data_IF_915259311216
#
_entry.id   IF_915259311216
#
_cell.length_a   1.000
_cell.length_b   1.000
_cell.length_c   1.000
_cell.angle_alpha   90.00
_cell.angle_beta   90.00
_cell.angle_gamma   90.00
#
_symmetry.space_group_name_H-M   'P 1'
#
loop_
_entity.id
_entity.type
_entity.pdbx_description
1 polymer ?
#
# COMPACT_ATOMS: atom_id res chain seq x y z
N UNK A 1 16.11 -8.75 8.91
CA UNK A 1 15.30 -9.91 8.27
C UNK A 1 14.38 -9.59 8.72
N UNK A 2 12.85 -11.01 7.36
CA UNK A 2 12.00 -10.64 7.29
C UNK A 2 11.05 -11.44 8.21
N UNK A 3 10.19 -11.24 9.04
CA UNK A 3 9.41 -11.90 9.98
C UNK A 3 8.01 -12.27 9.41
N UNK A 4 7.32 -10.89 8.12
CA UNK A 4 6.06 -10.71 7.79
C UNK A 4 6.31 -10.15 6.18
N UNK A 5 5.79 -10.89 5.37
CA UNK A 5 5.02 -10.13 4.16
C UNK A 5 4.31 -10.40 3.27
N UNK A 6 3.45 -9.50 2.82
CA UNK A 6 2.15 -9.86 2.66
C UNK A 6 2.07 -9.06 1.25
N UNK A 7 1.94 -9.51 -0.08
CA UNK A 7 1.63 -8.75 -1.05
C UNK A 7 0.49 -8.74 -1.79
N UNK A 8 0.19 -8.06 -2.07
CA UNK A 8 -0.95 -7.88 -3.46
C UNK A 8 -0.69 -7.98 -4.53
N UNK A 9 -0.99 -8.25 -5.97
CA UNK A 9 -0.57 -7.92 -6.67
C UNK A 9 -1.60 -8.34 -8.12
N UNK A 10 -2.45 -7.21 -8.60
CA UNK A 10 -3.84 -7.59 -9.77
C UNK A 10 -4.00 -6.79 -10.54
N UNK A 11 -4.54 -6.77 -11.63
CA UNK A 11 -4.59 -6.26 -12.61
C UNK A 11 -6.03 -5.04 -12.42
N UNK A 12 -6.13 -3.83 -12.63
CA UNK A 12 -7.27 -3.64 -12.13
C UNK A 12 -7.20 -1.96 -13.25
N UNK A 13 -8.47 -1.63 -13.26
CA UNK A 13 -8.67 -0.43 -13.87
C UNK A 13 -7.93 0.52 -13.03
N UNK A 14 -7.64 2.01 -13.84
CA UNK A 14 -6.90 2.82 -13.34
C UNK A 14 -8.04 3.55 -12.32
N UNK A 15 -9.14 3.51 -12.64
CA UNK A 15 -10.31 3.87 -11.38
C UNK A 15 -10.23 2.70 -9.61
N UNK A 16 -10.59 1.63 -10.19
CA UNK A 16 -10.14 0.48 -9.12
C UNK A 16 -8.46 0.67 -8.71
N UNK A 17 -7.62 1.24 -8.85
CA UNK A 17 -6.93 1.37 -8.38
C UNK A 17 -6.56 2.45 -7.26
N UNK A 18 -6.93 3.75 -8.20
CA UNK A 18 -7.26 4.75 -7.38
C UNK A 18 -8.75 4.48 -6.24
N UNK A 19 -9.53 3.67 -6.42
CA UNK A 19 -10.43 3.28 -5.08
C UNK A 19 -9.88 2.63 -4.01
N UNK A 20 -9.01 1.53 -4.66
CA UNK A 20 -8.10 0.51 -3.58
C UNK A 20 -6.71 1.54 -2.71
N UNK A 21 -6.42 2.76 -3.44
CA UNK A 21 -6.06 3.79 -2.44
C UNK A 21 -6.20 5.14 -2.10
N UNK A 22 -7.57 4.87 -2.19
CA UNK A 22 -8.34 5.75 -1.42
C UNK A 22 -8.76 5.09 -0.41
N UNK A 23 -8.97 3.96 -0.19
CA UNK A 23 -9.30 2.84 0.47
C UNK A 23 -8.07 2.90 2.19
N UNK A 24 -6.77 2.92 1.84
CA UNK A 24 -5.64 2.70 2.02
C UNK A 24 -5.09 4.07 2.86
N UNK A 25 -5.70 5.65 2.47
CA UNK A 25 -5.56 6.35 2.53
C UNK A 25 -6.78 6.60 3.70
N UNK A 26 -7.97 6.54 3.47
CA UNK A 26 -8.94 6.34 4.76
C UNK A 26 -8.59 5.79 6.13
N UNK A 27 -8.19 4.78 5.99
CA UNK A 27 -7.41 4.07 7.11
C UNK A 27 -6.30 4.86 7.79
N UNK A 28 -5.78 5.50 7.02
CA UNK A 28 -4.49 6.26 7.53
C UNK A 28 -4.74 7.52 8.33
N UNK A 29 -6.10 8.04 7.63
CA UNK A 29 -6.44 9.21 8.12
C UNK A 29 -7.64 8.93 9.43
N UNK A 30 -8.52 8.12 9.37
CA UNK A 30 -9.20 7.92 10.54
C UNK A 30 -8.77 7.31 11.66
N UNK A 31 -7.42 6.50 11.88
CA UNK A 31 -7.01 6.21 12.91
C UNK A 31 -5.22 5.87 13.00
N UNK A 32 -4.88 4.37 13.49
CA UNK A 32 -3.69 4.55 13.23
C UNK A 32 -3.37 2.73 12.41
N UNK A 33 -4.62 2.17 12.28
CA UNK A 33 -4.70 0.54 11.96
C UNK A 33 -5.00 0.42 10.02
N UNK A 34 -3.70 -0.07 9.46
CA UNK A 34 -4.01 -0.42 8.18
C UNK A 34 -4.32 -1.72 8.05
N UNK A 35 -5.92 -2.27 7.72
CA UNK A 35 -5.92 -3.67 7.44
C UNK A 35 -5.25 -4.08 5.96
N UNK A 36 -4.71 -5.13 5.60
CA UNK A 36 -4.54 -6.08 4.84
C UNK A 36 -4.62 -7.25 5.18
N UNK A 37 -5.62 -8.05 4.05
CA UNK A 37 -6.50 -9.33 4.04
C UNK A 37 -5.77 -10.06 2.27
N UNK A 38 -5.38 -11.18 2.53
CA UNK A 38 -4.99 -11.32 1.42
C UNK A 38 -5.30 -13.29 1.86
N UNK A 39 -6.26 -14.10 0.85
CA UNK A 39 -7.22 -15.32 0.96
C UNK A 39 -7.55 -15.30 2.45
N UNK A 40 -7.17 -16.09 3.07
CA UNK A 40 -7.47 -16.06 4.54
C UNK A 40 -6.85 -15.44 6.09
N UNK A 41 -6.04 -14.71 5.65
CA UNK A 41 -4.64 -14.20 6.08
C UNK A 41 -5.14 -12.65 6.12
N UNK A 42 -5.11 -12.26 7.22
CA UNK A 42 -5.91 -10.96 7.57
C UNK A 42 -4.85 -10.41 8.80
N UNK A 43 -3.96 -9.50 8.61
CA UNK A 43 -2.79 -8.27 9.13
C UNK A 43 -3.63 -6.98 9.29
N UNK A 44 -2.90 -6.45 11.12
CA UNK A 44 -3.36 -4.93 11.37
C UNK A 44 -1.80 -4.44 11.33
N UNK A 45 -2.05 -3.54 10.43
CA UNK A 45 -0.28 -2.41 10.76
C UNK A 45 -0.98 -1.58 11.71
N UNK A 46 -0.57 -1.20 12.51
CA UNK A 46 -0.43 -0.17 13.75
C UNK A 46 0.84 0.54 13.03
N UNK A 47 0.37 1.93 12.69
CA UNK A 47 0.92 2.57 12.05
C UNK A 47 1.08 4.07 13.06
N UNK A 48 2.16 4.29 13.45
CA UNK A 48 2.46 5.47 14.30
C UNK A 48 2.22 7.10 14.08
N UNK A 49 2.03 7.93 14.58
CA UNK A 49 2.02 9.42 14.13
C UNK A 49 2.80 9.32 13.04
N UNK A 50 3.91 9.66 13.01
CA UNK A 50 4.73 10.12 12.07
C UNK A 50 5.42 9.10 11.35
N UNK A 51 5.57 9.02 9.46
CA UNK A 51 6.12 7.92 8.68
C UNK A 51 6.99 8.65 7.87
N UNK A 52 7.96 7.78 7.36
CA UNK A 52 8.19 7.89 5.88
C UNK A 52 7.37 7.76 4.65
N UNK A 53 7.52 8.70 4.02
CA UNK A 53 6.25 8.66 2.95
C UNK A 53 7.45 8.78 1.33
N UNK A 54 7.86 8.07 0.40
CA UNK A 54 8.24 8.33 -0.25
C UNK A 54 7.24 7.57 -1.78
N UNK A 55 7.67 8.47 -2.17
CA UNK A 55 6.59 8.49 -3.73
C UNK A 55 8.10 8.42 -5.16
N UNK A 56 7.91 7.41 -5.84
CA UNK A 56 8.85 6.77 -6.72
C UNK A 56 8.29 7.31 -8.35
N UNK A 57 8.56 7.71 -9.01
CA UNK A 57 8.52 7.58 -10.31
C UNK A 57 9.38 7.01 -11.30
N UNK A 58 9.16 6.18 -12.49
CA UNK A 58 10.31 5.06 -13.28
C UNK A 58 9.86 4.76 -14.59
N UNK A 59 10.53 5.45 -15.71
CA UNK A 59 10.67 4.90 -16.86
C UNK A 59 11.14 4.29 -17.39
N UNK A 60 11.19 3.07 -17.97
CA UNK A 60 12.05 2.01 -18.78
C UNK A 60 11.61 1.57 -19.75
N UNK A 61 12.52 1.05 -20.56
CA UNK A 61 12.13 0.65 -22.23
C UNK A 61 11.12 -0.54 -22.24
N UNK A 62 10.76 -1.24 -21.38
CA UNK A 62 9.66 -1.78 -20.42
C UNK A 62 8.61 -1.30 -19.94
N UNK A 63 8.56 -0.50 -19.55
CA UNK A 63 7.07 -0.05 -18.82
C UNK A 63 7.70 1.21 -17.93
N UNK A 64 6.09 1.11 -17.30
CA UNK A 64 6.50 2.82 -16.13
C UNK A 64 5.72 2.53 -15.31
N UNK A 65 6.69 2.86 -13.67
CA UNK A 65 5.86 2.34 -12.68
C UNK A 65 5.70 3.92 -11.95
N UNK A 66 4.69 3.46 -10.84
CA UNK A 66 4.46 4.75 -9.85
C UNK A 66 4.53 3.75 -8.47
N UNK A 67 5.54 4.27 -7.56
CA UNK A 67 5.72 3.62 -6.37
C UNK A 67 5.35 4.31 -4.98
N UNK A 68 4.59 3.93 -4.28
CA UNK A 68 4.62 4.66 -3.08
C UNK A 68 4.23 3.74 -2.02
N UNK A 69 5.40 4.17 -1.17
CA UNK A 69 5.96 3.23 0.18
C UNK A 69 5.46 4.36 1.36
N UNK A 70 5.49 3.75 2.55
CA UNK A 70 5.36 3.56 3.99
C UNK A 70 6.24 3.13 5.03
N UNK A 71 7.46 3.94 5.60
CA UNK A 71 7.81 2.94 6.79
C UNK A 71 7.73 3.76 7.72
N UNK A 72 7.96 3.43 8.54
CA UNK A 72 8.09 3.57 10.83
C UNK A 72 8.81 2.31 11.19
#
# INVERSE_FOLDING_TARGET
MELVELQEKVTLSREQAAARLHAIADELSSGNDVVIERADLRFVAHVPDQVHLKVEFEVEDDGTELEIELTW
#
